data_IF_601234293120
#
_entry.id   IF_601234293120
#
_cell.length_a   1.000
_cell.length_b   1.000
_cell.length_c   1.000
_cell.angle_alpha   90.00
_cell.angle_beta   90.00
_cell.angle_gamma   90.00
#
_symmetry.space_group_name_H-M   'P 1'
#
loop_
_entity.id
_entity.type
_entity.pdbx_description
1 polymer ?
#
# COMPACT_ATOMS: atom_id res chain seq x y z
N UNK A 1 5.66 30.38 -10.99
CA UNK A 1 5.14 29.20 -10.84
C UNK A 1 5.41 28.52 -9.27
N UNK A 2 4.30 27.93 -8.58
CA UNK A 2 4.49 27.57 -7.31
C UNK A 2 5.10 26.54 -6.99
N UNK A 3 6.13 25.93 -7.49
CA UNK A 3 6.79 24.96 -7.24
C UNK A 3 5.85 23.65 -6.83
N UNK A 4 5.29 22.81 -7.61
CA UNK A 4 4.39 22.27 -7.24
C UNK A 4 5.11 20.53 -7.56
N UNK A 5 5.02 19.98 -6.22
CA UNK A 5 5.84 18.47 -6.41
C UNK A 5 4.84 17.15 -6.16
N UNK A 6 3.78 17.74 -5.71
CA UNK A 6 2.54 16.54 -5.35
C UNK A 6 1.04 17.16 -5.68
N UNK A 7 0.34 16.64 -6.33
CA UNK A 7 -0.83 16.50 -6.86
C UNK A 7 -1.74 15.56 -5.97
N UNK A 8 -3.22 16.66 -5.32
CA UNK A 8 -3.81 15.68 -4.45
C UNK A 8 -5.02 15.31 -5.25
N UNK A 9 -5.55 14.34 -5.05
CA UNK A 9 -6.59 13.78 -6.11
C UNK A 9 -7.96 13.79 -5.35
N UNK A 10 -9.19 14.22 -5.57
CA UNK A 10 -10.49 13.69 -4.92
C UNK A 10 -11.40 13.20 -5.76
N UNK A 11 -11.07 12.01 -6.43
CA UNK A 11 -12.16 11.50 -7.80
C UNK A 11 -13.32 11.22 -6.83
N UNK A 12 -14.55 12.22 -7.41
CA UNK A 12 -15.92 11.28 -7.41
C UNK A 12 -16.27 9.88 -8.39
N UNK A 13 -17.24 9.04 -7.72
CA UNK A 13 -17.76 8.11 -8.04
C UNK A 13 -16.78 7.31 -9.11
N UNK A 14 -17.13 6.86 -10.31
CA UNK A 14 -16.39 6.33 -11.38
C UNK A 14 -14.86 6.80 -11.55
N UNK A 15 -14.52 8.13 -11.27
CA UNK A 15 -13.60 8.51 -10.99
C UNK A 15 -11.94 8.05 -10.33
N UNK A 16 -12.80 7.30 -9.46
CA UNK A 16 -11.74 6.22 -8.90
C UNK A 16 -10.85 5.61 -9.48
N UNK A 17 -11.62 5.18 -10.41
CA UNK A 17 -10.86 3.75 -11.29
C UNK A 17 -10.01 4.44 -12.34
N UNK A 18 -9.67 5.64 -12.21
CA UNK A 18 -9.13 6.22 -13.73
C UNK A 18 -7.27 6.07 -12.75
N UNK A 19 -6.47 4.84 -14.09
CA UNK A 19 -5.03 5.35 -12.96
C UNK A 19 -4.39 6.70 -13.80
N UNK A 20 -4.22 7.99 -12.79
CA UNK A 20 -3.80 9.17 -13.12
C UNK A 20 -2.74 9.14 -13.53
N UNK A 21 -1.84 8.19 -12.52
CA UNK A 21 -0.45 7.97 -12.70
C UNK A 21 0.18 7.77 -14.59
N UNK A 22 -0.78 7.16 -15.10
CA UNK A 22 -0.71 6.97 -16.54
C UNK A 22 -1.59 7.69 -17.36
N UNK A 23 -1.92 9.19 -16.88
CA UNK A 23 -2.26 10.28 -17.74
C UNK A 23 -1.17 10.50 -18.57
N UNK A 24 -1.23 11.08 -20.33
CA UNK A 24 0.21 11.32 -20.88
C UNK A 24 -0.02 12.82 -21.19
N UNK A 25 0.95 13.77 -20.97
CA UNK A 25 0.83 15.09 -21.51
C UNK A 25 2.14 14.91 -22.96
N UNK A 26 1.20 15.31 -23.83
CA UNK A 26 1.60 14.69 -25.32
C UNK A 26 3.05 16.06 -25.37
N UNK A 27 2.91 16.90 -25.08
CA UNK A 27 3.37 18.36 -25.11
C UNK A 27 5.06 18.26 -24.53
N UNK A 28 4.66 17.56 -23.66
CA UNK A 28 5.72 17.41 -22.45
C UNK A 28 6.76 15.93 -22.53
N UNK A 29 5.70 15.12 -23.62
CA UNK A 29 6.35 13.47 -23.83
C UNK A 29 6.77 13.08 -22.37
N UNK A 30 5.61 13.28 -21.61
CA UNK A 30 5.63 12.68 -19.85
C UNK A 30 4.61 12.09 -19.48
N UNK A 31 4.56 10.95 -18.73
CA UNK A 31 3.40 10.63 -18.38
C UNK A 31 3.42 11.71 -16.91
N UNK A 32 1.69 11.50 -16.05
CA UNK A 32 1.49 12.49 -14.93
C UNK A 32 2.29 11.89 -14.05
N UNK A 33 3.01 10.69 -13.86
CA UNK A 33 3.57 10.20 -12.63
C UNK A 33 5.17 10.85 -12.70
N UNK A 34 5.73 11.34 -14.06
CA UNK A 34 7.16 11.98 -14.40
C UNK A 34 7.44 13.01 -13.94
N UNK A 35 5.92 13.58 -13.35
CA UNK A 35 5.72 14.60 -13.39
C UNK A 35 5.67 15.80 -12.41
N UNK A 36 4.44 14.66 -11.47
CA UNK A 36 3.63 15.14 -9.87
C UNK A 36 3.99 13.61 -9.23
N UNK A 37 4.48 13.71 -8.28
CA UNK A 37 4.04 12.90 -6.87
C UNK A 37 2.13 12.46 -6.92
N UNK A 38 1.66 11.78 -6.87
CA UNK A 38 0.26 11.64 -6.94
C UNK A 38 -0.43 10.80 -5.33
N UNK A 39 -1.31 11.22 -4.75
CA UNK A 39 -1.95 10.99 -4.05
C UNK A 39 -3.36 11.02 -3.96
N UNK A 40 -4.31 9.96 -3.58
CA UNK A 40 -5.47 9.98 -3.81
C UNK A 40 -6.44 10.23 -2.33
N UNK A 41 -7.49 10.96 -2.17
CA UNK A 41 -8.28 10.50 -1.12
C UNK A 41 -9.65 10.83 -1.24
N UNK A 42 -10.29 10.28 -0.43
CA UNK A 42 -11.99 10.45 -0.66
C UNK A 42 -12.48 11.52 -0.01
N UNK A 43 -11.75 12.82 0.44
CA UNK A 43 -12.20 14.18 1.16
C UNK A 43 -11.25 14.69 2.02
N UNK A 44 -10.84 15.83 1.41
CA UNK A 44 -10.10 16.70 2.58
C UNK A 44 -10.59 16.95 3.97
N UNK A 45 -11.41 16.94 4.14
CA UNK A 45 -12.15 16.56 5.71
C UNK A 45 -11.86 15.18 6.32
N UNK A 46 -11.43 13.83 5.33
CA UNK A 46 -11.38 12.75 5.93
C UNK A 46 -10.20 12.86 5.97
N UNK A 47 -9.04 13.47 5.36
CA UNK A 47 -7.95 13.31 5.90
C UNK A 47 -6.85 14.32 6.12
N UNK A 48 -6.80 13.47 7.38
CA UNK A 48 -5.92 14.51 8.41
C UNK A 48 -4.29 14.79 7.90
N UNK A 49 -4.36 15.84 6.75
CA UNK A 49 -3.45 16.03 6.19
C UNK A 49 -2.46 17.16 7.06
N UNK A 50 -2.89 17.20 7.84
CA UNK A 50 -1.78 18.53 8.89
C UNK A 50 -0.63 17.63 9.19
N UNK A 51 -0.53 16.49 9.55
CA UNK A 51 0.38 15.53 10.29
C UNK A 51 1.14 15.05 9.14
N UNK A 52 2.48 15.56 9.33
CA UNK A 52 3.61 14.82 8.65
C UNK A 52 3.60 13.37 9.31
N UNK A 53 4.10 12.29 8.86
CA UNK A 53 4.71 10.72 9.26
C UNK A 53 5.90 11.55 9.73
N UNK A 54 6.55 11.23 11.15
CA UNK A 54 7.46 11.44 11.74
C UNK A 54 8.47 10.47 11.69
N UNK A 55 8.84 9.87 11.11
CA UNK A 55 10.00 9.03 10.82
C UNK A 55 10.93 8.46 11.79
N UNK A 56 11.03 9.48 12.87
CA UNK A 56 11.87 8.79 14.40
C UNK A 56 11.44 7.30 14.23
N UNK A 57 12.52 6.58 14.76
CA UNK A 57 11.99 5.01 15.08
C UNK A 57 11.00 4.68 14.12
N UNK A 58 11.19 4.24 13.20
CA UNK A 58 10.42 3.35 12.32
C UNK A 58 10.32 2.09 12.78
N UNK A 59 9.37 1.39 13.13
CA UNK A 59 9.01 0.20 13.54
C UNK A 59 7.86 -0.38 12.23
N UNK A 60 8.47 -1.20 11.68
CA UNK A 60 8.07 -2.03 10.80
C UNK A 60 7.32 -3.59 10.66
N UNK A 61 6.29 -3.92 10.30
CA UNK A 61 5.42 -4.91 10.44
C UNK A 61 5.09 -5.74 9.03
N UNK A 62 6.10 -6.61 8.61
CA UNK A 62 6.02 -7.33 7.12
C UNK A 62 5.97 -8.76 7.54
N UNK A 63 5.02 -8.79 6.71
CA UNK A 63 4.41 -10.42 6.72
C UNK A 63 4.16 -11.21 5.29
N UNK A 64 4.25 -12.18 4.84
CA UNK A 64 3.81 -12.46 3.70
C UNK A 64 3.80 -14.23 3.45
N UNK A 65 3.45 -14.46 2.50
CA UNK A 65 2.70 -16.07 1.94
C UNK A 65 3.45 -16.31 0.67
N UNK A 66 4.56 -16.58 0.40
CA UNK A 66 4.88 -17.55 -0.68
C UNK A 66 4.50 -19.13 -0.94
N UNK A 67 4.09 -19.82 -0.11
CA UNK A 67 3.66 -20.93 -0.91
C UNK A 67 2.17 -20.99 -0.79
N UNK A 68 2.11 -22.37 -1.57
CA UNK A 68 0.25 -22.49 -2.39
C UNK A 68 -0.62 -22.72 -0.73
N UNK A 69 -1.76 -22.11 -0.99
CA UNK A 69 -2.86 -22.74 0.64
C UNK A 69 -3.94 -22.89 -0.31
N UNK A 70 -4.47 -23.85 -0.09
CA UNK A 70 -5.61 -24.39 -0.36
C UNK A 70 -5.98 -23.64 -2.26
N UNK A 71 -7.03 -23.26 -2.31
CA UNK A 71 -6.36 -22.98 -4.19
C UNK A 71 -5.71 -21.78 -4.57
N UNK A 72 -5.47 -21.26 -3.48
CA UNK A 72 -4.66 -20.15 -4.16
C UNK A 72 -3.03 -20.76 -4.77
N UNK A 73 -2.69 -20.38 -5.73
CA UNK A 73 -1.34 -20.62 -6.26
C UNK A 73 -0.28 -20.01 -5.40
N UNK A 74 1.23 -20.67 -5.72
CA UNK A 74 2.04 -20.09 -4.59
C UNK A 74 2.62 -18.62 -5.40
N UNK A 75 3.19 -17.86 -4.86
CA UNK A 75 3.65 -16.43 -4.82
C UNK A 75 5.08 -16.43 -4.94
N UNK A 76 5.79 -17.27 -6.01
CA UNK A 76 7.42 -16.95 -5.58
C UNK A 76 8.17 -16.24 -4.96
N UNK A 77 7.86 -14.41 -5.63
CA UNK A 77 8.49 -13.26 -5.36
C UNK A 77 7.68 -12.78 -4.05
N UNK A 78 6.80 -13.29 -3.34
CA UNK A 78 5.95 -12.48 -2.31
C UNK A 78 6.82 -11.72 -1.57
N UNK A 79 8.17 -12.48 -1.27
CA UNK A 79 9.15 -12.36 -0.23
C UNK A 79 10.29 -11.52 -0.52
N UNK A 80 10.19 -11.54 -1.84
CA UNK A 80 11.91 -10.67 -2.38
C UNK A 80 11.58 -9.14 -1.75
N UNK A 81 10.39 -8.62 -1.66
CA UNK A 81 10.18 -7.46 -1.42
C UNK A 81 10.46 -7.26 0.54
N UNK A 82 10.25 -8.12 0.95
CA UNK A 82 10.37 -8.13 2.45
C UNK A 82 12.35 -8.65 2.34
N UNK A 83 12.41 -9.48 1.94
CA UNK A 83 14.01 -9.77 2.31
C UNK A 83 14.76 -8.49 1.05
N UNK A 84 14.47 -7.65 0.73
CA UNK A 84 15.21 -6.49 -0.12
C UNK A 84 15.24 -5.48 1.56
N UNK A 85 14.22 -5.23 1.80
CA UNK A 85 14.41 -4.00 3.15
C UNK A 85 14.70 -4.78 4.34
N UNK A 86 14.71 -5.92 4.79
CA UNK A 86 15.34 -6.97 6.33
C UNK A 86 17.34 -6.18 6.67
N UNK A 87 17.77 -5.90 5.29
CA UNK A 87 18.81 -5.77 5.40
C UNK A 87 19.23 -4.10 6.26
N UNK A 88 18.45 -3.38 6.96
CA UNK A 88 18.59 -2.46 7.19
C UNK A 88 18.21 -1.46 8.82
N UNK A 89 16.70 -2.53 8.83
CA UNK A 89 15.47 -2.11 9.53
C UNK A 89 15.04 -2.90 10.50
N UNK A 90 14.92 -2.35 11.73
CA UNK A 90 13.37 -3.48 12.70
C UNK A 90 12.20 -3.47 12.10
N UNK A 91 12.51 -4.46 11.07
CA UNK A 91 11.58 -5.47 10.97
C UNK A 91 11.60 -6.99 11.20
N UNK A 92 10.56 -7.77 12.00
CA UNK A 92 10.01 -8.46 12.64
C UNK A 92 9.55 -9.22 11.52
N UNK A 93 10.08 -9.90 10.36
CA UNK A 93 9.56 -10.40 9.41
C UNK A 93 9.51 -11.21 9.30
N UNK A 94 7.36 -11.97 9.67
CA UNK A 94 6.78 -13.02 9.51
C UNK A 94 6.25 -13.93 8.17
N UNK A 95 7.53 -13.98 7.56
CA UNK A 95 7.36 -14.59 6.13
C UNK A 95 7.06 -16.48 6.58
N UNK A 96 7.22 -17.26 7.09
CA UNK A 96 7.50 -18.45 7.31
C UNK A 96 5.97 -18.28 8.75
N UNK A 97 5.80 -16.80 9.37
CA UNK A 97 5.34 -16.79 10.34
C UNK A 97 3.80 -16.27 9.86
N UNK A 98 3.51 -15.87 8.93
CA UNK A 98 2.11 -15.42 8.65
C UNK A 98 0.68 -15.88 9.27
N UNK A 99 0.89 -16.02 10.17
CA UNK A 99 -0.76 -16.62 10.49
C UNK A 99 -1.40 -15.48 11.38
N UNK A 100 -2.95 -15.41 11.60
CA UNK A 100 -3.43 -14.59 12.04
C UNK A 100 -3.20 -14.15 13.30
N UNK A 101 -3.05 -14.94 14.49
CA UNK A 101 -2.57 -14.81 15.62
C UNK A 101 -1.45 -14.15 15.44
N UNK A 102 -0.35 -14.29 14.84
CA UNK A 102 0.94 -14.26 15.15
C UNK A 102 0.89 -12.14 14.45
N UNK A 103 0.01 -12.28 13.54
CA UNK A 103 -0.03 -10.61 13.37
C UNK A 103 -0.89 -10.06 14.74
N UNK A 104 -1.51 -10.83 14.75
CA UNK A 104 -2.59 -10.04 15.68
C UNK A 104 -1.94 -9.80 17.10
N UNK A 105 -0.61 -10.81 17.66
CA UNK A 105 0.31 -10.66 18.90
C UNK A 105 1.50 -9.71 18.41
N UNK A 106 1.82 -9.58 17.51
CA UNK A 106 2.89 -8.48 16.68
C UNK A 106 1.62 -6.89 16.98
N UNK A 107 0.68 -6.64 16.91
CA UNK A 107 0.63 -5.38 17.08
C UNK A 107 -0.34 -5.46 18.41
N UNK A 108 -0.03 -6.23 19.45
CA UNK A 108 -0.08 -6.31 20.60
C UNK A 108 1.11 -5.97 21.07
N UNK A 109 2.34 -6.62 20.58
CA UNK A 109 3.27 -6.60 21.92
C UNK A 109 4.56 -5.49 21.12
N UNK A 110 4.15 -4.57 19.92
CA UNK A 110 4.81 -3.64 19.85
C UNK A 110 3.82 -2.36 18.94
N UNK A 111 4.24 -1.05 18.83
CA UNK A 111 3.60 -0.17 18.28
C UNK A 111 4.42 0.19 16.55
N UNK A 112 3.87 -0.72 15.83
CA UNK A 112 4.35 -0.86 14.33
C UNK A 112 3.88 0.34 14.00
N UNK A 113 4.55 1.44 13.33
CA UNK A 113 3.80 2.31 12.52
C UNK A 113 3.72 2.38 10.57
N UNK A 114 4.20 1.18 10.34
CA UNK A 114 3.87 0.87 8.99
C UNK A 114 3.70 -0.71 9.18
N UNK A 115 2.75 -1.61 8.43
CA UNK A 115 2.63 -2.69 7.91
C UNK A 115 2.46 -2.74 6.44
N UNK A 116 2.85 -3.69 6.18
CA UNK A 116 2.93 -4.70 4.51
C UNK A 116 2.25 -6.03 4.85
N UNK A 117 1.67 -6.67 3.93
CA UNK A 117 1.34 -7.63 3.83
C UNK A 117 1.95 -8.31 2.46
N UNK A 118 2.19 -8.67 2.42
CA UNK A 118 2.68 -9.56 0.64
C UNK A 118 2.04 -11.00 0.63
N UNK A 119 0.48 -11.04 -0.27
CA UNK A 119 -0.08 -12.26 -0.22
C UNK A 119 -1.24 -11.89 -0.86
N UNK A 120 -1.81 -13.19 -1.19
CA UNK A 120 -3.31 -12.99 -1.82
C UNK A 120 -4.23 -11.93 -1.37
N UNK A 121 -4.86 -11.15 -1.80
CA UNK A 121 -6.12 -10.55 -1.05
C UNK A 121 -7.38 -10.45 -1.94
N UNK A 122 -8.25 -10.76 -1.47
CA UNK A 122 -9.66 -10.58 -2.15
C UNK A 122 -10.47 -9.25 -1.45
N UNK A 123 -10.93 -8.04 -2.54
CA UNK A 123 -11.49 -7.15 -1.69
C UNK A 123 -13.31 -6.95 -2.46
N UNK A 124 -14.13 -7.43 -1.56
CA UNK A 124 -15.42 -7.50 -2.23
C UNK A 124 -16.07 -6.56 -1.63
N UNK A 125 -17.28 -6.60 -2.17
CA UNK A 125 -18.60 -5.39 -2.32
C UNK A 125 -18.40 -5.55 -0.79
N UNK A 126 -18.90 -6.32 -0.09
CA UNK A 126 -19.34 -6.37 0.98
C UNK A 126 -18.05 -6.63 1.89
N UNK A 127 -17.24 -6.02 3.17
CA UNK A 127 -15.99 -5.90 3.54
C UNK A 127 -16.02 -6.86 4.45
N UNK A 128 -16.92 -7.91 4.65
CA UNK A 128 -17.25 -9.19 5.40
C UNK A 128 -16.78 -10.20 4.68
N UNK A 129 -16.88 -10.15 3.67
CA UNK A 129 -16.34 -11.36 2.87
C UNK A 129 -14.87 -11.03 2.05
N UNK A 130 -14.47 -9.81 1.98
CA UNK A 130 -12.83 -9.32 2.10
C UNK A 130 -11.52 -10.05 2.76
N UNK A 131 -10.78 -10.29 2.38
CA UNK A 131 -9.77 -10.72 3.39
C UNK A 131 -7.96 -10.81 2.51
N UNK A 132 -7.29 -11.27 3.23
CA UNK A 132 -5.53 -11.34 2.93
C UNK A 132 -5.71 -12.62 3.14
N UNK A 133 -5.06 -13.81 2.47
CA UNK A 133 -4.32 -15.29 2.94
C UNK A 133 -3.59 -15.09 4.11
N UNK A 134 -3.76 -15.95 4.85
CA UNK A 134 -2.78 -16.43 5.82
C UNK A 134 -2.45 -18.02 5.61
N UNK A 135 -1.08 -18.51 6.17
CA UNK A 135 -1.04 -19.93 6.28
C UNK A 135 -2.15 -20.70 7.04
N UNK A 136 -3.08 -20.18 8.14
CA UNK A 136 -4.15 -20.97 8.72
C UNK A 136 -5.35 -20.23 8.59
N UNK A 137 -5.40 -19.26 7.54
CA UNK A 137 -7.09 -19.02 7.35
C UNK A 137 -6.63 -17.94 6.09
N UNK A 138 -7.61 -17.01 6.78
CA UNK A 138 -8.29 -15.29 6.59
C UNK A 138 -7.86 -14.77 7.88
N UNK A 139 -7.30 -13.63 7.01
CA UNK A 139 -7.39 -11.82 8.06
C UNK A 139 -8.61 -11.55 7.11
N UNK A 140 -9.69 -11.07 7.32
CA UNK A 140 -10.35 -9.84 7.48
C UNK A 140 -10.20 -8.46 7.94
N UNK A 141 -11.59 -7.45 7.24
CA UNK A 141 -11.15 -6.61 7.09
C UNK A 141 -11.14 -5.80 8.72
N UNK A 142 -12.00 -6.70 9.64
CA UNK A 142 -12.64 -6.30 10.90
C UNK A 142 -11.44 -6.89 12.03
N UNK A 143 -10.56 -7.99 11.62
CA UNK A 143 -9.75 -8.20 12.19
C UNK A 143 -8.22 -7.26 12.24
N UNK A 144 -8.03 -6.83 10.95
CA UNK A 144 -7.07 -5.62 10.50
C UNK A 144 -7.84 -4.65 11.08
N UNK A 145 -8.45 -4.00 11.39
CA UNK A 145 -9.49 -2.57 12.36
C UNK A 145 -9.29 -3.13 13.69
N UNK A 146 -9.56 -4.14 13.94
CA UNK A 146 -8.62 -4.49 15.48
C UNK A 146 -7.84 -4.16 15.85
N UNK A 147 -6.53 -4.50 14.78
CA UNK A 147 -5.17 -4.96 14.94
C UNK A 147 -4.89 -3.14 15.12
N UNK A 148 -5.40 -2.87 14.13
CA UNK A 148 -4.68 -1.00 13.58
C UNK A 148 -5.46 -0.26 14.09
N UNK A 149 -6.42 0.26 14.73
CA UNK A 149 -7.39 0.92 15.10
C UNK A 149 -7.51 0.50 16.97
N UNK A 150 -7.23 -0.12 17.26
CA UNK A 150 -8.06 -0.58 18.56
C UNK A 150 -6.41 -1.46 19.64
N UNK A 151 -5.10 -1.06 19.25
CA UNK A 151 -3.98 -2.15 19.85
C UNK A 151 -3.71 -1.45 21.17
N UNK A 152 -3.09 -1.57 22.21
CA UNK A 152 -2.70 -0.99 23.56
C UNK A 152 -1.84 0.26 23.58
N UNK A 153 -1.04 0.42 22.78
CA UNK A 153 -0.06 1.21 22.42
C UNK A 153 -0.64 2.62 21.81
N UNK A 154 -2.03 3.02 21.04
CA UNK A 154 -2.61 3.60 20.53
C UNK A 154 -1.87 5.16 19.49
N UNK A 155 -0.73 4.21 19.22
CA UNK A 155 -0.15 4.55 17.84
C UNK A 155 -0.70 4.65 16.97
N UNK A 156 -0.75 5.67 15.97
CA UNK A 156 -1.33 5.14 14.81
C UNK A 156 -0.62 4.41 13.84
N UNK A 157 -1.14 3.30 12.92
CA UNK A 157 -0.56 2.90 11.64
C UNK A 157 -0.21 4.20 10.87
N UNK A 158 0.62 4.95 10.50
CA UNK A 158 0.74 5.85 9.58
C UNK A 158 0.92 5.08 8.19
N UNK A 159 0.94 3.87 7.77
CA UNK A 159 0.74 3.52 6.38
C UNK A 159 0.48 2.10 6.26
N UNK A 160 -0.49 1.32 5.70
CA UNK A 160 -0.92 -0.06 5.64
C UNK A 160 -0.64 -0.35 4.07
N UNK A 161 0.11 -1.37 3.74
CA UNK A 161 0.39 -1.76 2.10
C UNK A 161 0.35 -3.02 1.96
N UNK A 162 -0.67 -3.59 1.03
CA UNK A 162 -0.67 -4.53 0.33
C UNK A 162 0.04 -5.27 -1.15
N UNK A 163 0.44 -5.95 -1.26
CA UNK A 163 1.23 -6.62 -1.89
C UNK A 163 0.26 -8.05 -3.05
N UNK A 164 -0.96 -7.93 -2.33
CA UNK A 164 -2.29 -8.03 -2.66
C UNK A 164 -2.83 -7.71 -4.01
N UNK A 165 -2.78 -8.49 -5.44
CA UNK A 165 -4.10 -7.69 -6.01
C UNK A 165 -5.00 -7.42 -6.14
N UNK A 166 -5.47 -6.46 -6.86
CA UNK A 166 -6.47 -5.46 -7.00
C UNK A 166 -7.06 -4.31 -5.37
N UNK A 167 -6.24 -4.05 -4.99
CA UNK A 167 -6.60 -3.59 -3.48
C UNK A 167 -7.05 -2.63 -3.48
N UNK A 168 -7.03 -1.68 -4.69
CA UNK A 168 -7.40 -0.70 -5.13
C UNK A 168 -8.69 -0.44 -5.60
N UNK A 169 -9.43 -1.31 -6.45
CA UNK A 169 -10.10 -2.00 -7.55
C UNK A 169 -11.67 -1.54 -7.03
N UNK A 170 -11.97 -0.47 -6.65
CA UNK A 170 -13.47 -0.23 -5.76
C UNK A 170 -14.64 -0.34 -6.78
N UNK A 171 -15.72 -0.50 -6.37
CA UNK A 171 -16.75 -0.02 -7.22
C UNK A 171 -18.03 0.18 -6.23
N UNK A 172 -19.22 0.58 -7.10
CA UNK A 172 -19.98 1.67 -6.41
C UNK A 172 -20.74 1.18 -4.73
N UNK A 173 -20.37 -0.07 -4.36
CA UNK A 173 -20.79 -0.57 -2.95
C UNK A 173 -19.64 -0.60 -2.30
N UNK A 174 -18.58 -0.84 -2.83
CA UNK A 174 -17.16 -0.56 -2.08
C UNK A 174 -16.56 0.58 -2.54
N UNK A 175 -17.89 1.72 -2.17
CA UNK A 175 -17.19 2.69 -2.28
C UNK A 175 -16.64 3.96 -1.97
N UNK A 176 -15.27 3.43 -1.10
CA UNK A 176 -13.98 3.89 -0.87
C UNK A 176 -12.98 3.01 -1.61
N UNK A 177 -12.84 1.92 -1.62
CA UNK A 177 -12.17 0.66 -2.03
C UNK A 177 -11.01 0.90 -0.91
N UNK A 178 -9.38 0.82 -1.91
CA UNK A 178 -8.61 1.22 -0.42
C UNK A 178 -8.49 2.03 0.67
N UNK A 179 -9.07 3.50 0.27
CA UNK A 179 -9.60 4.59 1.14
C UNK A 179 -9.95 3.81 1.93
N UNK A 180 -11.44 2.78 1.96
CA UNK A 180 -12.64 2.30 2.85
C UNK A 180 -11.36 1.57 3.31
N UNK A 181 -10.37 1.08 3.27
CA UNK A 181 -9.57 0.24 3.67
C UNK A 181 -8.99 0.91 4.72
N UNK A 182 -8.17 1.99 4.51
CA UNK A 182 -7.45 3.18 5.14
C UNK A 182 -8.46 3.36 6.30
N UNK A 183 -9.57 3.99 5.82
CA UNK A 183 -10.45 4.60 6.90
C UNK A 183 -11.67 3.73 7.53
N UNK A 184 -11.59 2.18 7.71
CA UNK A 184 -12.01 1.37 8.47
C UNK A 184 -10.96 0.35 9.19
N UNK A 185 -9.52 0.32 8.69
CA UNK A 185 -8.82 0.08 9.94
C UNK A 185 -8.28 0.85 10.58
N UNK A 186 -8.38 2.22 10.37
CA UNK A 186 -7.59 3.06 11.16
C UNK A 186 -6.59 3.54 10.59
N UNK A 187 -5.99 3.19 9.74
CA UNK A 187 -4.36 3.76 9.04
C UNK A 187 -4.93 5.14 8.72
N UNK A 188 -4.16 6.12 8.73
CA UNK A 188 -3.89 6.95 8.31
C UNK A 188 -3.65 6.81 6.89
N UNK A 189 -3.08 6.36 5.93
CA UNK A 189 -2.91 5.94 4.61
C UNK A 189 -2.81 4.36 4.32
N UNK A 190 -3.13 3.82 2.90
CA UNK A 190 -3.09 2.75 2.35
C UNK A 190 -2.41 3.05 0.97
N UNK A 191 -1.76 1.98 0.97
CA UNK A 191 -1.14 1.93 -0.70
C UNK A 191 -1.74 0.05 -1.11
N UNK A 192 -2.14 0.07 -2.90
CA UNK A 192 -2.48 -0.75 -3.16
C UNK A 192 -2.81 -0.71 -4.91
N UNK A 193 -3.43 -1.74 -5.14
CA UNK A 193 -3.28 -1.32 -6.86
C UNK A 193 -4.75 -1.69 -7.34
N UNK A 194 -4.95 -0.65 -8.92
CA UNK A 194 -6.29 -0.78 -9.34
C UNK A 194 -6.41 -1.70 -10.02
N UNK A 195 -5.68 -3.00 -10.44
CA UNK A 195 -6.13 -3.73 -10.98
C UNK A 195 -4.65 -4.99 -10.49
N UNK A 196 -4.90 -6.55 -11.19
CA UNK A 196 -4.01 -7.09 -10.87
C UNK A 196 -2.78 -6.82 -11.57
N UNK A 197 -1.57 -7.04 -10.80
CA UNK A 197 -0.41 -6.89 -11.17
C UNK A 197 0.44 -7.89 -11.63
N UNK A 198 1.04 -8.35 -12.22
CA UNK A 198 2.21 -9.44 -12.11
C UNK A 198 3.31 -9.22 -10.96
N UNK A 199 3.21 -10.13 -10.13
CA UNK A 199 3.91 -10.26 -8.64
C UNK A 199 5.19 -9.83 -8.85
N UNK A 200 5.89 -10.35 -9.48
CA UNK A 200 7.86 -9.87 -10.10
C UNK A 200 7.64 -8.47 -9.90
N UNK A 201 6.34 -7.47 -10.93
CA UNK A 201 6.36 -5.89 -10.99
C UNK A 201 6.54 -5.62 -9.59
N UNK A 202 5.10 -5.76 -8.94
CA UNK A 202 4.97 -5.95 -7.35
C UNK A 202 6.10 -5.76 -6.20
N UNK A 203 6.48 -6.82 -6.55
CA UNK A 203 7.58 -6.94 -5.14
C UNK A 203 8.80 -5.72 -5.31
N UNK A 204 9.38 -5.84 -6.89
CA UNK A 204 10.25 -4.65 -7.02
C UNK A 204 9.93 -3.12 -6.79
N UNK A 205 8.41 -3.16 -7.00
CA UNK A 205 8.26 -1.54 -6.88
C UNK A 205 7.96 -1.39 -5.18
N UNK A 206 7.55 -2.67 -4.57
CA UNK A 206 7.64 -2.14 -2.96
C UNK A 206 8.89 -2.37 -2.50
N UNK A 207 9.62 -2.52 -3.31
CA UNK A 207 11.39 -3.09 -2.79
C UNK A 207 11.54 -1.45 -2.63
N UNK A 208 11.37 -0.76 -3.76
CA UNK A 208 11.82 0.17 -4.26
C UNK A 208 11.15 1.85 -2.84
N UNK A 209 9.86 0.98 -3.36
CA UNK A 209 9.21 2.02 -2.48
C UNK A 209 9.77 2.05 -0.33
N UNK A 210 10.10 0.82 -0.34
CA UNK A 210 9.98 1.18 1.17
C UNK A 210 11.71 1.28 1.14
N UNK A 211 12.72 0.79 0.50
CA UNK A 211 13.99 1.62 0.37
C UNK A 211 13.93 3.26 0.26
N UNK A 212 12.91 4.02 -0.89
CA UNK A 212 13.36 5.54 -0.80
C UNK A 212 12.72 5.73 0.71
N UNK A 213 11.36 5.22 1.29
CA UNK A 213 10.74 5.72 2.03
C UNK A 213 11.88 5.85 3.42
N UNK A 214 12.64 4.63 3.77
CA UNK A 214 13.70 4.07 4.39
C UNK A 214 14.88 4.97 4.67
N UNK A 215 15.33 5.15 3.11
CA UNK A 215 16.97 6.18 3.37
C UNK A 215 16.38 7.53 2.80
N UNK A 216 15.23 8.12 2.98
CA UNK A 216 15.50 9.11 3.08
C UNK A 216 14.21 9.78 4.50
N UNK A 217 14.01 10.24 5.40
CA UNK A 217 13.33 10.50 6.12
C UNK A 217 12.53 11.78 5.70
N UNK A 218 13.03 12.43 5.03
CA UNK A 218 12.16 13.96 4.48
C UNK A 218 10.97 13.83 3.07
N UNK A 219 11.76 12.79 2.43
CA UNK A 219 10.47 12.48 1.82
C UNK A 219 9.44 11.81 1.85
N UNK A 220 8.07 12.56 1.18
CA UNK A 220 6.88 12.12 1.30
C UNK A 220 6.23 10.68 0.92
N UNK A 221 5.26 10.23 1.64
CA UNK A 221 4.99 8.63 0.64
C UNK A 221 4.42 8.88 -0.28
N UNK A 222 4.39 10.01 -0.60
CA UNK A 222 3.60 9.74 -2.29
C UNK A 222 4.60 9.97 -3.05
N UNK A 223 5.80 10.97 -2.53
CA UNK A 223 7.18 10.99 -3.86
C UNK A 223 8.17 9.57 -2.99
N UNK A 224 8.00 9.33 -2.26
CA UNK A 224 8.27 7.50 -2.33
C UNK A 224 8.02 6.69 -3.58
N UNK A 225 6.54 6.56 -3.41
CA UNK A 225 5.66 6.05 -4.47
C UNK A 225 6.31 6.06 -5.51
N UNK A 226 6.40 7.55 -5.98
CA UNK A 226 6.37 8.20 -7.48
C UNK A 226 7.93 7.51 -7.96
N UNK A 227 8.85 7.92 -6.77
CA UNK A 227 10.54 7.26 -7.57
C UNK A 227 9.53 6.08 -8.17
N UNK A 228 9.49 5.03 -6.84
CA UNK A 228 9.51 3.43 -7.44
C UNK A 228 8.48 3.36 -8.49
N UNK A 229 7.10 4.26 -8.86
CA UNK A 229 6.93 4.13 -10.17
C UNK A 229 7.56 4.58 -11.05
N UNK A 230 8.12 5.54 -10.95
CA UNK A 230 9.21 5.88 -12.10
C UNK A 230 10.52 5.15 -12.46
N UNK A 231 11.28 4.10 -11.37
CA UNK A 231 12.48 3.28 -11.54
C UNK A 231 11.62 2.17 -12.40
N UNK A 232 10.04 1.77 -12.34
CA UNK A 232 9.41 0.69 -12.87
C UNK A 232 9.27 1.25 -14.79
N UNK A 233 8.61 2.32 -14.20
CA UNK A 233 8.78 2.77 -15.94
C UNK A 233 9.90 2.94 -16.53
N UNK A 234 10.68 3.18 -16.42
CA UNK A 234 12.22 3.05 -17.04
C UNK A 234 11.98 1.31 -17.81
N UNK A 235 12.08 0.67 -16.94
CA UNK A 235 12.23 -0.61 -17.63
C UNK A 235 10.33 -1.12 -18.65
N UNK A 236 9.62 -0.48 -18.46
CA UNK A 236 8.36 -0.78 -18.68
C UNK A 236 7.33 0.25 -19.41
N UNK A 237 8.32 1.25 -19.98
CA UNK A 237 7.41 2.56 -20.10
C UNK A 237 5.90 2.19 -21.68
N UNK A 238 6.31 1.42 -22.27
CA UNK A 238 5.25 1.19 -22.97
C UNK A 238 4.02 0.29 -22.36
N UNK A 239 4.44 -0.27 -21.04
CA UNK A 239 3.48 -1.49 -20.16
C UNK A 239 2.95 -0.69 -18.95
N UNK A 240 2.19 0.67 -18.75
CA UNK A 240 1.94 1.41 -18.09
C UNK A 240 0.74 0.30 -17.08
N UNK A 241 0.54 -1.29 -17.38
CA UNK A 241 -0.20 -2.04 -16.23
C UNK A 241 0.69 -2.34 -15.04
N UNK A 242 2.52 -2.38 -15.79
CA UNK A 242 3.39 -2.85 -15.03
C UNK A 242 3.29 -2.12 -13.38
N UNK A 243 3.22 -0.45 -13.21
CA UNK A 243 3.85 0.60 -12.60
C UNK A 243 2.39 1.65 -12.30
N UNK A 244 1.37 2.11 -13.32
CA UNK A 244 0.62 2.33 -13.06
C UNK A 244 -0.98 2.65 -12.34
N UNK A 245 -0.95 1.34 -11.80
CA UNK A 245 -1.62 0.88 -10.97
C UNK A 245 -2.00 1.34 -9.06
N UNK A 246 -0.66 1.80 -8.96
CA UNK A 246 -0.42 1.63 -7.88
C UNK A 246 -0.66 3.63 -6.92
N UNK A 247 -1.53 3.22 -5.91
CA UNK A 247 -1.97 4.06 -5.44
C UNK A 247 -2.08 4.13 -4.07
N UNK A 248 -1.55 5.67 -3.61
CA UNK A 248 -1.25 6.11 -2.31
C UNK A 248 -3.06 6.72 -2.16
N UNK A 249 -3.38 6.38 -0.50
CA UNK A 249 -4.81 7.22 -0.43
C UNK A 249 -4.53 7.27 1.25
N UNK A 250 -5.15 8.63 0.83
CA UNK A 250 -5.13 9.14 2.83
C UNK A 250 -3.98 9.94 2.73
N UNK A 251 -2.96 10.09 4.19
CA UNK A 251 -2.12 11.23 4.46
C UNK A 251 -1.04 10.87 3.56
N UNK A 252 -0.64 11.66 2.48
CA UNK A 252 0.23 12.09 1.85
C UNK A 252 2.02 12.27 2.18
N UNK A 253 2.22 12.44 3.56
CA UNK A 253 3.58 12.65 4.31
C UNK A 253 4.01 11.82 4.75
#
# INVERSE_FOLDING_TARGET
AHNVDTLIIVPDSMLRTIPFAALYDEVADKFLIEQFALAITPGLTLTYATEKFRRDNITMLMAGLSKAVGNFSELPHALDAIEAIEKGWICPNLSEGFLKNNVANAFETKPYKIAYFSTHGKFENNPKDSFLLTYDGRLGMNDLKGFVSFHQFRTPVELLTFGACETAAGNELAALGLAGVAVKTGAKSAVGTLWKVPEKSTAQLMARFFCELCDDPTLSKAKALQNAQEWLLDEYRAYPFHWAPFLLIGNWF
#
